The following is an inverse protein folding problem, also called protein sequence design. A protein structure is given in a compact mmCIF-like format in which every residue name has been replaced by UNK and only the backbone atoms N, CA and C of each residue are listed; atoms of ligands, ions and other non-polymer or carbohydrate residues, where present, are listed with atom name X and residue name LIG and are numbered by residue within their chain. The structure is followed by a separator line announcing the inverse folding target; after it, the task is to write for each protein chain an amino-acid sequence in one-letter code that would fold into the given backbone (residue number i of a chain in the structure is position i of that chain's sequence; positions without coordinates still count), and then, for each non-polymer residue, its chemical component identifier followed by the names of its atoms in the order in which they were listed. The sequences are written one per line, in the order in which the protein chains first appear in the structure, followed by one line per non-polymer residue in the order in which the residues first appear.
data_IF_698888275474
#
_entry.id   IF_698888275474
#
_cell.length_a   1.000
_cell.length_b   1.000
_cell.length_c   1.000
_cell.angle_alpha   90.00
_cell.angle_beta   90.00
_cell.angle_gamma   90.00
#
_symmetry.space_group_name_H-M   'P 1'
#
loop_
_entity.id
_entity.type
_entity.pdbx_description
1 polymer ?
#
# COMPACT_ATOMS: atom_id res chain seq x y z
N UNK A 1 5.08 -42.23 -9.22
CA UNK A 1 5.69 -40.98 -7.88
C UNK A 1 6.03 -39.91 -9.01
N UNK A 2 4.94 -39.27 -8.84
CA UNK A 2 4.39 -37.45 -9.74
C UNK A 2 4.59 -36.41 -8.63
N UNK A 3 5.34 -35.84 -8.66
CA UNK A 3 5.40 -34.57 -8.10
C UNK A 3 4.39 -33.25 -9.35
N UNK A 4 3.33 -32.91 -8.62
CA UNK A 4 2.82 -31.80 -9.61
C UNK A 4 3.21 -30.76 -8.91
N UNK A 5 3.98 -30.00 -9.60
CA UNK A 5 4.16 -28.38 -9.15
C UNK A 5 2.84 -27.45 -9.38
N UNK A 6 2.10 -26.68 -8.36
CA UNK A 6 1.17 -26.35 -8.56
C UNK A 6 1.72 -24.66 -8.98
N UNK A 7 1.22 -24.64 -10.19
CA UNK A 7 1.65 -23.05 -10.49
C UNK A 7 0.70 -21.70 -9.76
N UNK A 8 1.02 -20.85 -9.16
CA UNK A 8 0.56 -19.49 -8.72
C UNK A 8 -0.35 -19.23 -9.85
N UNK A 9 -1.92 -18.93 -9.40
CA UNK A 9 -2.76 -18.24 -10.09
C UNK A 9 -3.20 -17.37 -9.17
N UNK A 10 -3.13 -16.31 -8.79
CA UNK A 10 -2.99 -14.68 -8.13
C UNK A 10 -4.22 -14.36 -9.25
N UNK A 11 -5.89 -14.40 -8.45
CA UNK A 11 -6.85 -14.32 -9.61
C UNK A 11 -6.87 -12.93 -10.36
N UNK A 12 -5.99 -12.81 -11.21
CA UNK A 12 -6.08 -11.33 -12.07
C UNK A 12 -7.58 -11.45 -12.66
N UNK A 13 -8.26 -10.73 -12.88
CA UNK A 13 -9.70 -10.72 -13.30
C UNK A 13 -9.33 -10.81 -15.44
N UNK A 14 -10.07 -11.27 -16.05
CA UNK A 14 -9.35 -11.86 -16.76
C UNK A 14 -9.38 -10.76 -18.18
N UNK A 15 -7.94 -11.26 -18.84
CA UNK A 15 -7.91 -11.21 -20.21
C UNK A 15 -7.06 -11.72 -21.16
N UNK A 16 -7.87 -12.67 -22.22
CA UNK A 16 -7.99 -13.31 -22.97
C UNK A 16 -7.00 -13.55 -24.52
N UNK A 17 -5.83 -14.67 -24.21
CA UNK A 17 -5.46 -14.89 -25.83
C UNK A 17 -4.63 -16.07 -25.72
N UNK A 18 -4.37 -16.82 -27.24
CA UNK A 18 -4.24 -18.14 -27.04
C UNK A 18 -2.66 -18.15 -27.81
N UNK A 19 -1.62 -19.02 -27.50
CA UNK A 19 -0.53 -19.10 -27.19
C UNK A 19 -0.11 -20.43 -28.50
N UNK A 20 1.10 -20.25 -29.10
CA UNK A 20 2.08 -21.23 -29.58
C UNK A 20 3.78 -21.01 -29.44
N UNK A 21 4.58 -21.86 -29.62
CA UNK A 21 5.47 -22.80 -29.33
C UNK A 21 7.01 -22.85 -29.39
N UNK A 22 7.17 -23.43 -29.04
CA UNK A 22 8.87 -24.37 -28.80
C UNK A 22 9.95 -24.14 -30.05
N UNK A 23 11.36 -24.18 -29.16
CA UNK A 23 11.55 -24.55 -28.17
C UNK A 23 13.60 -24.04 -28.30
N UNK A 24 14.58 -25.10 -28.43
CA UNK A 24 15.93 -24.95 -27.62
C UNK A 24 17.04 -24.82 -28.03
N UNK A 25 18.28 -24.74 -26.65
CA UNK A 25 19.41 -25.28 -27.61
C UNK A 25 20.31 -24.97 -26.36
N UNK A 26 20.64 -25.38 -25.24
CA UNK A 26 21.96 -26.05 -24.48
C UNK A 26 23.17 -25.63 -24.80
N UNK A 27 24.34 -25.32 -23.26
CA UNK A 27 25.84 -25.75 -23.14
C UNK A 27 25.74 -24.81 -21.80
N UNK A 28 25.79 -25.44 -20.83
CA UNK A 28 27.53 -26.55 -19.99
C UNK A 28 28.71 -26.09 -20.74
N UNK A 29 29.21 -25.72 -19.58
CA UNK A 29 31.17 -25.56 -18.91
C UNK A 29 31.30 -25.13 -17.61
N UNK A 30 31.95 -25.67 -17.24
CA UNK A 30 32.41 -26.16 -15.82
C UNK A 30 32.81 -24.57 -15.01
N UNK A 31 32.81 -25.45 -13.35
CA UNK A 31 33.63 -24.47 -12.51
C UNK A 31 35.18 -24.68 -12.02
N UNK A 32 35.93 -23.62 -10.84
CA UNK A 32 36.72 -24.23 -10.50
C UNK A 32 37.00 -22.86 -8.95
N UNK A 33 37.27 -23.33 -8.14
CA UNK A 33 37.22 -22.73 -6.95
C UNK A 33 38.37 -22.08 -6.62
N UNK A 34 38.77 -21.45 -5.38
CA UNK A 34 39.75 -21.62 -3.88
C UNK A 34 40.27 -20.00 -3.76
N UNK A 35 39.87 -19.91 -2.68
CA UNK A 35 41.13 -19.70 -1.67
C UNK A 35 40.60 -17.81 -0.80
N UNK A 36 40.70 -17.55 0.55
CA UNK A 36 40.24 -16.36 1.40
C UNK A 36 41.04 -15.60 1.28
N UNK A 37 41.25 -14.43 1.11
CA UNK A 37 41.77 -13.15 2.10
C UNK A 37 40.73 -11.82 2.47
N UNK A 38 41.30 -11.40 3.54
CA UNK A 38 40.27 -10.69 4.55
C UNK A 38 40.34 -9.13 4.40
N UNK A 39 39.30 -8.37 4.33
CA UNK A 39 39.53 -7.02 4.89
C UNK A 39 39.85 -5.64 4.84
N UNK A 40 39.36 -4.82 3.40
CA UNK A 40 38.70 -3.50 3.94
C UNK A 40 37.45 -3.31 3.28
N UNK A 41 36.68 -2.85 3.82
CA UNK A 41 35.16 -2.23 3.37
C UNK A 41 35.25 -0.90 2.72
N UNK A 42 35.25 -0.96 1.59
CA UNK A 42 34.97 0.39 0.51
C UNK A 42 33.92 0.99 0.73
N UNK A 43 33.60 2.65 0.73
CA UNK A 43 31.99 3.12 0.80
C UNK A 43 31.62 2.27 -0.70
N UNK A 44 30.51 2.11 -0.46
CA UNK A 44 29.75 2.09 -1.90
C UNK A 44 29.59 3.38 -2.42
N UNK A 45 30.34 3.52 -3.87
CA UNK A 45 30.08 4.35 -4.89
C UNK A 45 29.02 4.17 -5.43
N UNK A 46 28.15 4.97 -6.40
CA UNK A 46 26.80 4.32 -7.19
C UNK A 46 27.78 4.10 -8.39
N UNK A 47 27.10 2.28 -7.89
CA UNK A 47 27.15 1.34 -9.68
C UNK A 47 26.42 1.69 -10.61
N UNK A 48 26.94 2.42 -11.68
CA UNK A 48 26.53 2.81 -12.96
C UNK A 48 25.93 1.12 -13.11
N UNK A 49 23.56 1.14 -13.47
CA UNK A 49 22.96 0.07 -13.84
C UNK A 49 23.47 0.03 -14.88
N UNK A 50 23.98 -1.56 -15.21
CA UNK A 50 25.03 -1.77 -16.74
C UNK A 50 23.85 -2.24 -17.84
N UNK A 51 23.84 -1.36 -18.85
CA UNK A 51 23.46 -1.96 -19.35
C UNK A 51 21.99 -2.83 -20.20
N UNK A 52 21.72 -3.01 -19.40
CA UNK A 52 20.33 -3.67 -19.54
C UNK A 52 19.08 -2.72 -20.00
N UNK A 53 18.55 -3.05 -20.83
CA UNK A 53 17.09 -2.28 -21.69
C UNK A 53 16.00 -2.31 -19.92
N UNK A 54 15.67 -1.51 -19.61
CA UNK A 54 14.85 -1.07 -18.19
C UNK A 54 13.62 -1.65 -18.89
N UNK A 55 13.05 -2.89 -18.50
CA UNK A 55 11.33 -3.37 -18.79
C UNK A 55 10.48 -2.36 -18.76
N UNK A 56 8.91 -2.19 -19.99
CA UNK A 56 8.28 -1.43 -18.97
C UNK A 56 7.54 -1.79 -17.94
N UNK A 57 7.13 -1.30 -17.23
CA UNK A 57 6.99 -1.22 -15.62
C UNK A 57 8.09 -1.37 -14.97
N UNK A 58 9.21 -1.11 -15.30
CA UNK A 58 10.81 -0.96 -14.21
C UNK A 58 10.78 0.45 -13.98
N UNK A 59 11.50 0.83 -12.80
CA UNK A 59 11.90 1.89 -12.12
C UNK A 59 12.80 2.29 -12.79
N UNK A 60 13.03 3.78 -13.54
CA UNK A 60 14.14 4.69 -13.97
C UNK A 60 14.75 5.01 -12.97
N UNK A 61 14.31 5.56 -11.93
CA UNK A 61 15.14 5.69 -10.82
C UNK A 61 15.06 5.19 -9.22
N UNK A 62 15.40 5.69 -8.56
CA UNK A 62 15.48 5.15 -7.05
C UNK A 62 16.04 4.00 -6.84
N UNK A 63 16.33 3.73 -5.58
CA UNK A 63 16.66 2.53 -4.73
C UNK A 63 16.25 1.41 -4.79
N UNK A 64 16.37 0.36 -5.33
CA UNK A 64 15.41 -1.07 -4.90
C UNK A 64 15.46 -1.63 -3.05
N UNK A 65 14.82 -1.49 -2.24
CA UNK A 65 14.26 -1.81 -1.05
C UNK A 65 14.74 -3.15 -0.86
N UNK A 66 14.74 -4.04 -1.21
CA UNK A 66 15.01 -5.43 -1.17
C UNK A 66 15.11 -6.07 -2.70
N UNK A 67 16.08 -7.29 -2.57
CA UNK A 67 15.82 -8.65 -3.77
C UNK A 67 14.61 -9.35 -3.27
N UNK A 68 14.12 -9.22 -5.06
CA UNK A 68 12.73 -10.49 -4.92
C UNK A 68 11.71 -9.50 -4.62
N UNK A 69 10.49 -10.32 -4.21
CA UNK A 69 9.25 -9.41 -4.36
C UNK A 69 9.22 -8.95 -3.13
N UNK A 70 8.50 -7.29 -3.50
CA UNK A 70 8.26 -6.52 -2.37
C UNK A 70 7.08 -5.81 -2.70
N UNK A 71 5.30 -5.97 -2.57
CA UNK A 71 4.69 -5.69 -2.89
C UNK A 71 4.02 -4.41 -2.07
N UNK A 72 2.82 -3.57 -2.64
CA UNK A 72 1.52 -3.02 -1.39
C UNK A 72 2.85 -2.36 -0.27
N UNK A 73 3.79 -1.23 -0.72
CA UNK A 73 4.75 -0.46 0.46
C UNK A 73 3.58 0.62 0.87
N UNK A 74 3.76 0.63 2.38
CA UNK A 74 3.54 1.51 3.48
C UNK A 74 4.60 1.98 4.12
N UNK A 75 4.84 3.28 4.71
CA UNK A 75 5.62 3.89 5.41
C UNK A 75 5.00 4.98 6.29
N UNK A 76 5.83 5.16 7.63
CA UNK A 76 5.27 6.01 8.68
C UNK A 76 6.64 6.36 8.83
N UNK A 77 6.37 7.77 9.99
CA UNK A 77 7.10 8.55 10.43
C UNK A 77 7.05 8.39 11.96
N UNK A 78 7.84 7.49 12.73
CA UNK A 78 7.85 7.37 14.24
C UNK A 78 7.75 9.01 15.17
N UNK A 79 6.50 9.40 15.64
CA UNK A 79 6.44 10.54 16.53
C UNK A 79 5.83 10.27 18.00
N UNK A 80 5.84 9.18 18.38
CA UNK A 80 5.52 8.52 19.70
C UNK A 80 6.68 7.21 20.64
N UNK A 81 7.93 7.17 19.28
CA UNK A 81 8.52 6.25 19.96
C UNK A 81 10.11 6.97 20.90
N UNK A 82 9.57 7.82 21.55
CA UNK A 82 10.89 8.32 22.17
C UNK A 82 11.94 8.64 21.40
N UNK A 83 13.32 8.63 21.98
CA UNK A 83 14.43 8.57 21.49
C UNK A 83 14.38 8.28 19.80
N UNK A 84 13.42 7.44 19.39
CA UNK A 84 12.98 7.08 17.67
C UNK A 84 12.35 7.04 17.27
N UNK A 85 12.23 8.93 17.67
CA UNK A 85 11.24 9.94 16.85
C UNK A 85 12.08 10.21 15.90
N UNK A 86 11.59 10.20 14.64
CA UNK A 86 12.07 10.63 13.60
C UNK A 86 12.29 9.77 12.34
N UNK A 87 12.32 8.47 12.84
CA UNK A 87 12.48 7.26 12.60
C UNK A 87 11.65 6.94 11.55
N UNK A 88 12.05 6.38 9.86
CA UNK A 88 10.95 6.39 9.19
C UNK A 88 10.76 4.62 9.10
N UNK A 89 9.29 3.96 9.71
CA UNK A 89 9.29 2.54 9.40
C UNK A 89 8.55 2.24 8.43
N UNK A 90 9.48 1.22 7.25
CA UNK A 90 8.48 0.90 6.16
C UNK A 90 8.09 -0.66 6.35
N UNK A 91 7.17 -1.13 5.54
CA UNK A 91 6.63 -2.52 5.73
C UNK A 91 6.21 -2.49 3.83
N UNK A 92 6.59 -3.97 3.44
CA UNK A 92 6.29 -4.32 2.39
C UNK A 92 5.62 -6.04 2.67
N UNK A 93 4.70 -6.52 1.57
CA UNK A 93 4.44 -7.90 1.32
C UNK A 93 5.37 -8.81 0.60
N UNK A 94 6.33 -9.39 1.15
CA UNK A 94 7.43 -10.28 0.51
C UNK A 94 6.47 -11.81 0.96
N UNK A 95 7.36 -12.96 0.32
CA UNK A 95 7.26 -14.29 0.03
C UNK A 95 8.35 -15.23 0.36
N UNK A 96 8.55 -16.17 1.19
CA UNK A 96 8.98 -17.46 1.59
C UNK A 96 9.01 -18.20 0.78
N UNK A 97 8.90 -18.83 0.03
CA UNK A 97 8.25 -19.46 -1.56
C UNK A 97 6.84 -19.10 -1.50
N UNK A 98 5.71 -19.81 -0.96
CA UNK A 98 4.47 -19.59 -1.32
C UNK A 98 3.97 -19.18 0.03
N UNK A 99 4.58 -18.70 1.15
CA UNK A 99 3.94 -18.21 2.55
C UNK A 99 4.47 -16.80 2.27
N UNK A 100 2.91 -15.97 2.25
CA UNK A 100 3.67 -14.45 2.62
C UNK A 100 3.97 -13.59 3.85
N UNK A 101 4.80 -12.69 3.84
CA UNK A 101 5.04 -12.35 5.43
C UNK A 101 5.13 -10.75 4.64
N UNK A 102 4.83 -9.51 6.31
CA UNK A 102 5.32 -8.38 5.93
C UNK A 102 6.86 -8.21 6.74
N UNK A 103 7.85 -8.08 5.19
CA UNK A 103 9.12 -7.52 5.88
C UNK A 103 8.83 -6.05 6.35
N UNK A 104 9.58 -5.77 7.36
CA UNK A 104 9.27 -4.20 7.78
C UNK A 104 11.21 -3.69 7.96
N UNK A 105 11.37 -2.55 7.50
CA UNK A 105 12.50 -1.90 7.39
C UNK A 105 12.98 -0.55 8.06
N UNK A 106 14.02 0.09 8.51
CA UNK A 106 13.95 1.19 8.89
C UNK A 106 14.85 2.26 8.69
N UNK A 107 14.51 3.10 8.10
CA UNK A 107 16.01 4.40 7.72
C UNK A 107 15.62 5.74 9.05
N UNK A 108 17.08 5.58 9.27
CA UNK A 108 17.91 6.81 10.04
C UNK A 108 18.19 7.87 9.49
N UNK A 109 17.82 7.87 7.99
CA UNK A 109 18.34 9.14 7.31
C UNK A 109 17.61 9.92 6.50
N UNK A 110 16.55 10.09 6.99
CA UNK A 110 14.96 10.56 6.44
C UNK A 110 15.10 10.09 4.97
N UNK A 111 15.12 8.74 5.00
CA UNK A 111 14.49 7.88 3.63
C UNK A 111 15.77 7.56 3.00
N UNK A 112 16.81 7.92 2.95
CA UNK A 112 18.08 7.76 2.08
C UNK A 112 18.49 6.70 1.69
N UNK A 113 18.42 5.53 2.91
CA UNK A 113 19.07 4.10 3.34
C UNK A 113 17.62 3.38 4.21
N UNK A 114 17.81 2.08 4.13
CA UNK A 114 16.41 1.33 4.56
C UNK A 114 17.65 0.15 5.13
N UNK A 115 17.13 -0.27 6.88
CA UNK A 115 17.94 -1.59 6.81
C UNK A 115 16.56 -2.31 7.05
N UNK A 116 16.54 -3.83 7.13
CA UNK A 116 15.57 -4.61 7.43
C UNK A 116 15.56 -5.23 8.77
N UNK A 117 14.70 -4.80 10.06
CA UNK A 117 14.40 -4.69 11.16
C UNK A 117 13.64 -5.62 11.49
N UNK A 118 13.06 -6.46 10.94
CA UNK A 118 12.13 -7.61 11.24
C UNK A 118 11.00 -8.51 10.48
N UNK A 119 10.32 -9.16 10.71
CA UNK A 119 9.18 -9.59 10.04
C UNK A 119 7.96 -10.01 10.98
N UNK A 120 6.70 -9.84 10.04
CA UNK A 120 5.42 -10.22 10.75
C UNK A 120 5.01 -11.33 10.13
N UNK A 121 4.83 -12.43 10.36
CA UNK A 121 4.72 -14.13 10.02
C UNK A 121 3.18 -14.56 10.49
N UNK A 122 2.01 -14.17 10.21
CA UNK A 122 0.92 -14.83 10.01
C UNK A 122 0.87 -16.17 10.09
N UNK A 123 0.05 -17.29 10.84
CA UNK A 123 0.12 -18.82 10.75
C UNK A 123 -1.01 -18.98 9.29
N UNK A 124 -2.05 -17.93 9.18
CA UNK A 124 -2.61 -17.72 8.34
C UNK A 124 -2.75 -18.04 6.70
N UNK A 125 -0.88 -17.02 6.45
CA UNK A 125 -0.26 -16.42 5.70
C UNK A 125 -0.09 -17.54 4.38
N UNK A 126 0.08 -18.88 4.91
CA UNK A 126 0.51 -20.20 4.15
C UNK A 126 -1.19 -20.33 3.49
N UNK A 127 -2.07 -19.63 3.42
CA UNK A 127 -3.25 -19.61 2.35
C UNK A 127 -3.18 -18.32 1.56
N UNK A 128 -2.23 -17.60 1.59
CA UNK A 128 -2.39 -16.29 1.06
C UNK A 128 -2.60 -15.20 2.10
N UNK A 129 -1.26 -14.26 1.10
CA UNK A 129 -1.35 -12.92 2.67
C UNK A 129 -1.33 -11.50 1.45
N UNK A 130 -2.33 -10.53 1.27
CA UNK A 130 -2.16 -9.70 0.33
C UNK A 130 -2.43 -8.14 1.50
N UNK A 131 -1.67 -6.78 0.76
CA UNK A 131 -2.21 -5.74 1.26
C UNK A 131 -1.86 -5.86 2.77
N UNK A 132 -1.13 -4.98 2.86
CA UNK A 132 -0.27 -4.81 4.10
C UNK A 132 -0.78 -2.78 4.69
N UNK A 133 -1.43 -2.79 5.86
CA UNK A 133 -0.91 -1.77 6.24
C UNK A 133 -0.11 -1.61 7.42
N UNK A 134 0.53 -0.43 8.09
CA UNK A 134 1.12 -0.21 9.00
C UNK A 134 1.00 0.85 10.17
N UNK A 135 0.85 1.25 11.18
CA UNK A 135 0.18 2.35 11.68
C UNK A 135 1.47 2.28 13.06
N UNK A 136 1.73 3.09 13.55
CA UNK A 136 2.03 3.96 15.27
C UNK A 136 0.80 4.26 15.70
N UNK A 137 0.50 3.98 17.25
CA UNK A 137 -0.43 4.46 17.72
C UNK A 137 -0.21 5.97 18.23
N UNK A 138 -1.10 6.40 18.07
CA UNK A 138 -1.07 8.40 18.49
C UNK A 138 -1.18 8.52 20.08
N UNK A 139 -1.75 7.72 20.65
CA UNK A 139 -2.37 7.56 22.11
C UNK A 139 -2.75 6.23 22.58
N UNK A 140 -2.65 5.84 23.84
CA UNK A 140 -2.92 4.57 24.03
C UNK A 140 -4.56 4.14 23.54
N UNK A 141 -4.55 2.48 22.97
CA UNK A 141 -6.14 1.82 23.20
C UNK A 141 -6.26 0.91 23.84
N UNK A 142 -6.31 0.31 25.09
CA UNK A 142 -6.28 -0.40 26.49
C UNK A 142 -4.90 -0.89 26.65
N UNK A 143 -4.32 -1.99 26.45
CA UNK A 143 -3.06 -2.65 26.61
C UNK A 143 -2.41 -1.95 25.62
N UNK A 144 -2.88 -1.08 24.57
CA UNK A 144 -1.60 -0.70 23.63
C UNK A 144 -1.00 0.38 23.84
N UNK A 145 0.02 1.02 24.49
CA UNK A 145 0.73 2.11 24.61
C UNK A 145 0.78 3.02 23.40
N UNK A 146 0.67 4.44 23.74
CA UNK A 146 1.33 4.87 22.61
C UNK A 146 2.50 4.96 22.18
N UNK A 147 2.82 4.78 20.61
CA UNK A 147 4.50 4.28 20.14
C UNK A 147 4.44 3.15 19.44
N UNK A 148 3.21 2.21 20.37
CA UNK A 148 3.02 0.52 19.58
C UNK A 148 2.65 0.53 18.22
N UNK A 149 3.47 0.19 17.60
CA UNK A 149 3.31 -0.40 16.35
C UNK A 149 2.13 -1.39 15.82
N UNK A 150 1.28 -1.02 15.18
CA UNK A 150 0.20 -2.21 14.45
C UNK A 150 0.51 -2.19 12.84
N UNK A 151 0.05 -3.57 12.62
CA UNK A 151 0.36 -4.02 11.54
C UNK A 151 -0.80 -5.24 11.22
N UNK A 152 -1.18 -5.08 10.16
CA UNK A 152 -2.38 -6.04 9.72
C UNK A 152 -2.39 -6.08 7.99
N UNK A 153 -2.74 -7.24 7.23
CA UNK A 153 -3.35 -7.58 6.06
C UNK A 153 -4.18 -8.87 5.70
N UNK A 154 -4.60 -8.80 4.85
CA UNK A 154 -5.92 -9.24 4.52
C UNK A 154 -5.39 -11.08 4.33
N UNK A 155 -5.57 -11.84 5.02
CA UNK A 155 -5.03 -13.26 5.22
C UNK A 155 -6.17 -14.47 4.77
N UNK A 156 -5.56 -15.29 3.90
CA UNK A 156 -6.16 -16.72 3.67
C UNK A 156 -6.61 -16.34 2.07
N UNK A 157 -6.39 -15.49 1.37
CA UNK A 157 -7.51 -15.65 0.37
C UNK A 157 -6.94 -16.64 -0.85
N UNK A 158 -6.18 -17.47 -0.72
CA UNK A 158 -5.66 -18.69 -1.68
C UNK A 158 -6.75 -19.74 -1.15
N UNK A 159 -6.92 -20.07 0.44
CA UNK A 159 -8.00 -20.68 0.93
C UNK A 159 -8.79 -21.14 -0.52
N UNK A 160 -9.68 -22.41 -0.29
CA UNK A 160 -10.57 -22.85 -0.96
C UNK A 160 -11.72 -22.07 -0.77
N UNK A 161 -12.63 -21.71 -1.91
CA UNK A 161 -13.55 -21.02 -2.02
C UNK A 161 -14.74 -21.53 -1.07
N UNK A 162 -14.86 -22.56 -1.48
CA UNK A 162 -16.38 -23.15 -0.33
C UNK A 162 -15.98 -23.15 0.98
N UNK A 163 -14.44 -23.12 1.72
CA UNK A 163 -13.97 -22.81 2.78
C UNK A 163 -13.32 -21.55 3.36
N UNK A 164 -13.32 -20.76 2.40
CA UNK A 164 -12.25 -19.24 2.60
C UNK A 164 -13.19 -18.96 3.60
N UNK A 165 -12.64 -18.27 5.14
CA UNK A 165 -12.71 -17.31 5.99
C UNK A 165 -11.67 -16.29 6.31
N UNK A 166 -11.95 -15.18 4.98
CA UNK A 166 -10.49 -14.25 5.04
C UNK A 166 -10.54 -13.80 6.53
N UNK A 167 -9.56 -13.38 7.14
CA UNK A 167 -9.34 -13.00 8.22
C UNK A 167 -8.27 -11.33 8.51
N UNK A 168 -8.47 -10.72 9.13
CA UNK A 168 -7.45 -9.22 9.12
C UNK A 168 -6.92 -9.59 10.49
N UNK A 169 -5.53 -10.42 10.94
CA UNK A 169 -5.34 -10.42 12.03
C UNK A 169 -4.53 -8.88 12.72
N UNK A 170 -4.24 -8.74 13.57
CA UNK A 170 -3.58 -7.85 14.02
C UNK A 170 -2.50 -7.73 15.10
N UNK A 171 -1.25 -7.49 14.32
CA UNK A 171 0.32 -7.39 15.10
C UNK A 171 0.32 -6.20 15.70
N UNK A 172 0.89 -6.16 16.89
CA UNK A 172 1.82 -5.24 17.76
C UNK A 172 3.45 -5.69 18.04
N UNK A 173 4.20 -4.31 17.69
CA UNK A 173 5.43 -4.46 18.25
C UNK A 173 5.68 -3.04 18.93
N UNK A 174 6.44 -3.71 19.83
CA UNK A 174 6.65 -2.09 21.18
C UNK A 174 7.99 -2.03 21.31
N UNK A 175 9.34 -1.92 19.96
CA UNK A 175 10.57 -2.22 19.96
C UNK A 175 10.90 -1.40 18.43
N UNK A 176 10.20 -0.73 17.74
CA UNK A 176 9.84 0.11 16.46
C UNK A 176 10.10 -1.27 14.99
N UNK A 177 9.18 -2.48 15.15
CA UNK A 177 9.01 -3.40 14.34
C UNK A 177 9.89 -3.85 13.94
N UNK A 178 11.17 -4.39 14.90
CA UNK A 178 11.72 -5.64 15.45
C UNK A 178 11.00 -6.68 15.81
N UNK A 179 10.46 -7.26 16.99
CA UNK A 179 9.72 -8.09 17.02
C UNK A 179 8.11 -8.08 17.33
N UNK A 180 7.41 -8.88 16.97
CA UNK A 180 5.58 -8.71 16.60
C UNK A 180 4.92 -9.90 17.18
N UNK A 181 4.08 -8.93 18.28
CA UNK A 181 3.00 -10.00 19.02
C UNK A 181 1.69 -10.04 18.01
N UNK A 182 1.06 -11.23 18.28
CA UNK A 182 -0.28 -11.19 17.71
C UNK A 182 -1.27 -10.81 18.65
N UNK A 183 -1.90 -9.60 18.19
CA UNK A 183 -3.15 -9.43 19.82
C UNK A 183 -4.40 -9.64 19.40
N UNK A 184 -4.87 -9.53 17.84
CA UNK A 184 -6.15 -10.18 17.64
C UNK A 184 -6.48 -10.57 16.60
N UNK A 185 -8.04 -10.75 16.32
CA UNK A 185 -8.49 -10.69 15.01
C UNK A 185 -9.37 -9.68 14.58
N UNK A 186 -9.48 -8.65 13.94
CA UNK A 186 -10.36 -7.76 14.21
C UNK A 186 -11.73 -8.13 13.13
N UNK A 187 -11.36 -8.83 12.14
CA UNK A 187 -12.74 -9.22 11.44
C UNK A 187 -12.25 -10.50 10.53
N UNK A 188 -13.38 -11.17 10.74
CA UNK A 188 -13.04 -12.53 9.57
C UNK A 188 -14.28 -12.19 8.65
N UNK A 189 -14.43 -12.75 7.57
CA UNK A 189 -15.24 -13.07 6.89
C UNK A 189 -16.39 -13.72 6.54
N UNK A 190 -17.47 -13.07 6.94
CA UNK A 190 -18.95 -13.85 7.37
C UNK A 190 -19.31 -15.08 5.97
N UNK A 191 -18.82 -14.53 4.90
CA UNK A 191 -18.54 -15.69 3.48
C UNK A 191 -17.80 -16.39 3.34
N UNK A 192 -17.45 -16.32 1.73
CA UNK A 192 -16.76 -16.91 1.00
C UNK A 192 -15.32 -15.74 0.08
N UNK A 193 -15.96 -14.24 -0.16
CA UNK A 193 -15.69 -13.47 -0.90
C UNK A 193 -14.23 -12.93 0.14
N UNK A 194 -13.65 -11.74 -0.68
CA UNK A 194 -12.70 -11.07 0.31
C UNK A 194 -13.06 -10.15 1.17
N UNK A 195 -12.21 -9.72 2.31
CA UNK A 195 -11.74 -8.95 2.66
C UNK A 195 -10.09 -8.27 2.53
N UNK A 196 -10.54 -7.53 2.20
CA UNK A 196 -9.08 -6.64 1.60
C UNK A 196 -8.71 -5.19 2.35
N UNK A 197 -7.56 -5.17 1.80
CA UNK A 197 -6.69 -3.35 2.22
C UNK A 197 -7.32 -3.18 3.48
N UNK A 198 -7.26 -3.49 4.85
CA UNK A 198 -7.10 -3.12 6.02
C UNK A 198 -6.27 -1.65 5.83
N UNK A 199 -6.95 -0.69 6.82
CA UNK A 199 -6.45 0.83 7.26
C UNK A 199 -6.76 1.51 8.39
N UNK A 200 -5.58 1.68 9.39
CA UNK A 200 -6.07 2.06 10.80
C UNK A 200 -6.37 3.62 11.07
N UNK A 201 -7.46 3.81 12.09
CA UNK A 201 -6.69 5.17 12.28
C UNK A 201 -7.40 5.02 13.93
N UNK A 202 -7.39 5.86 14.64
CA UNK A 202 -7.50 5.95 16.02
C UNK A 202 -8.45 7.93 16.55
N UNK A 203 -9.67 7.40 16.82
CA UNK A 203 -10.64 8.12 16.58
C UNK A 203 -11.06 9.17 17.93
N UNK A 204 -11.08 10.34 18.23
CA UNK A 204 -11.29 10.83 19.08
C UNK A 204 -11.68 10.67 20.45
N UNK A 205 -12.25 9.82 20.64
CA UNK A 205 -12.83 8.92 22.19
C UNK A 205 -12.24 7.82 22.27
N UNK A 206 -10.83 7.42 21.30
CA UNK A 206 -9.71 6.88 21.69
C UNK A 206 -9.92 5.36 21.44
N UNK A 207 -10.88 4.73 20.92
CA UNK A 207 -10.82 3.55 19.98
C UNK A 207 -10.26 3.46 18.90
N UNK A 208 -9.76 2.38 18.65
CA UNK A 208 -8.98 2.16 17.18
C UNK A 208 -10.08 1.40 16.06
N UNK A 209 -10.15 1.95 15.34
CA UNK A 209 -10.77 1.68 14.16
C UNK A 209 -10.40 0.84 12.71
N UNK A 210 -10.54 0.02 12.16
CA UNK A 210 -10.22 -0.59 10.80
C UNK A 210 -11.04 -0.51 10.14
N UNK A 211 -10.64 -0.07 8.88
CA UNK A 211 -11.76 0.41 7.61
C UNK A 211 -10.82 -0.86 6.62
N UNK A 212 -12.10 -1.68 5.77
CA UNK A 212 -11.67 -2.52 5.07
C UNK A 212 -12.68 -2.21 3.60
N UNK A 213 -12.38 -3.20 3.09
CA UNK A 213 -12.76 -3.69 1.36
C UNK A 213 -13.78 -4.97 1.39
N UNK A 214 -14.99 -4.84 1.76
CA UNK A 214 -15.64 -6.18 1.68
C UNK A 214 -16.29 -6.34 0.28
N UNK A 215 -16.31 -7.80 0.25
CA UNK A 215 -16.86 -8.47 -1.14
C UNK A 215 -18.11 -9.39 -0.64
N UNK A 216 -18.37 -9.60 0.54
CA UNK A 216 -19.49 -10.47 1.37
C UNK A 216 -20.46 -10.12 1.26
N UNK A 217 -21.05 -9.38 0.53
CA UNK A 217 -22.36 -8.37 0.68
C UNK A 217 -23.28 -8.83 -1.14
N UNK A 218 -22.37 -9.58 -1.69
CA UNK A 218 -23.12 -10.27 -3.23
C UNK A 218 -24.46 -10.92 -2.94
N UNK A 219 -25.31 -10.13 -4.12
CA UNK A 219 -25.08 -9.77 -5.29
C UNK A 219 -25.51 -8.58 -5.02
N UNK A 220 -26.41 -7.83 -3.54
CA UNK A 220 -26.59 -6.81 -3.72
C UNK A 220 -25.33 -5.16 -3.76
N UNK A 221 -24.04 -5.67 -3.43
CA UNK A 221 -22.63 -5.23 -3.81
C UNK A 221 -21.75 -5.63 -3.97
N UNK A 222 -21.20 -5.56 -5.53
CA UNK A 222 -19.59 -6.38 -6.02
C UNK A 222 -18.83 -6.23 -4.81
N UNK A 223 -18.75 -4.86 -3.86
CA UNK A 223 -17.65 -4.57 -2.82
C UNK A 223 -18.68 -3.45 -2.21
N UNK A 224 -18.11 -3.56 -0.83
CA UNK A 224 -18.26 -2.08 -0.03
C UNK A 224 -16.60 -1.74 0.53
N UNK A 225 -16.82 -0.16 1.62
CA UNK A 225 -16.18 -0.16 2.74
C UNK A 225 -16.65 -0.32 3.56
N UNK A 226 -15.96 -1.09 4.45
CA UNK A 226 -16.44 -1.32 5.91
C UNK A 226 -15.76 -0.52 6.85
N UNK A 227 -16.37 -0.82 8.17
CA UNK A 227 -15.59 -0.24 9.35
C UNK A 227 -15.69 -1.17 10.36
N UNK A 228 -14.61 -1.76 11.52
CA UNK A 228 -14.74 -2.01 12.74
C UNK A 228 -13.65 -1.13 13.58
N UNK A 229 -14.57 -0.74 15.28
CA UNK A 229 -14.08 -0.28 15.78
C UNK A 229 -14.06 -1.28 17.62
N UNK A 230 -12.97 -0.84 18.14
CA UNK A 230 -12.76 -1.55 19.34
C UNK A 230 -11.75 -0.46 20.23
N UNK A 231 -12.33 -0.45 21.30
CA UNK A 231 -11.36 -0.08 22.95
C UNK A 231 -10.48 -0.43 23.49
N UNK A 232 -9.86 -1.67 23.29
CA UNK A 232 -8.95 -2.18 23.71
C UNK A 232 -8.11 -2.75 22.61
N UNK A 233 -8.23 -2.86 21.84
CA UNK A 233 -7.39 -3.65 20.39
C UNK A 233 -7.67 -5.40 20.37
N UNK A 234 -8.52 -6.05 20.78
CA UNK A 234 -8.62 -7.15 21.53
C UNK A 234 -9.79 -7.45 20.94
N UNK A 235 -10.82 -6.52 21.29
CA UNK A 235 -12.66 -6.82 20.72
C UNK A 235 -12.95 -5.90 19.91
N UNK A 236 -13.54 -6.44 19.16
CA UNK A 236 -14.18 -5.63 18.12
C UNK A 236 -15.75 -5.49 17.67
N UNK A 237 -16.24 -4.39 17.62
CA UNK A 237 -17.82 -4.47 16.64
C UNK A 237 -17.86 -5.19 15.82
N UNK A 238 -19.16 -5.77 15.47
CA UNK A 238 -19.44 -6.36 13.87
C UNK A 238 -19.03 -4.90 13.24
N UNK A 239 -18.74 -5.35 11.94
CA UNK A 239 -18.82 -4.72 10.91
C UNK A 239 -19.70 -3.63 10.34
N UNK A 240 -19.62 -2.44 9.63
CA UNK A 240 -20.36 -1.54 9.52
C UNK A 240 -20.16 -1.19 7.96
N UNK A 241 -21.24 -0.54 7.41
CA UNK A 241 -21.08 0.14 6.17
C UNK A 241 -20.59 1.83 6.30
N UNK A 242 -19.49 2.23 5.57
CA UNK A 242 -19.06 3.21 5.45
C UNK A 242 -19.19 3.60 3.90
N UNK A 243 -19.37 3.06 2.85
CA UNK A 243 -19.55 3.27 1.52
C UNK A 243 -20.67 1.48 1.38
N UNK A 244 -21.70 1.94 0.74
CA UNK A 244 -22.42 0.66 -0.19
C UNK A 244 -22.91 1.55 -1.16
N UNK A 245 -22.60 1.28 -2.65
CA UNK A 245 -23.05 1.76 -3.77
C UNK A 245 -24.62 1.13 -4.33
N UNK A 246 -25.26 1.95 -4.39
CA UNK A 246 -26.48 1.47 -4.96
C UNK A 246 -26.68 0.54 -6.83
N UNK A 247 -25.72 0.91 -7.26
CA UNK A 247 -25.22 0.24 -7.77
C UNK A 247 -24.57 -1.02 -7.63
N UNK A 248 -25.08 -2.17 -8.22
CA UNK A 248 -23.98 -3.76 -7.72
C UNK A 248 -22.94 -3.23 -8.00
N UNK A 249 -22.67 -2.97 -9.38
CA UNK A 249 -21.30 -3.19 -10.53
C UNK A 249 -20.29 -1.99 -9.97
N UNK A 250 -20.67 -0.93 -9.08
CA UNK A 250 -19.71 -0.41 -8.79
C UNK A 250 -19.10 -0.94 -6.91
N UNK A 251 -17.60 -0.69 -7.23
CA UNK A 251 -17.19 -1.12 -6.32
C UNK A 251 -16.08 -0.35 -5.65
N UNK A 252 -16.62 0.23 -4.41
CA UNK A 252 -15.47 1.20 -3.91
C UNK A 252 -14.64 0.31 -3.20
N UNK A 253 -13.21 0.94 -2.53
CA UNK A 253 -12.08 -0.25 -2.03
C UNK A 253 -11.15 0.65 -2.26
N UNK A 254 -10.16 0.16 -1.62
CA UNK A 254 -8.61 0.79 -1.10
C UNK A 254 -8.60 1.83 -0.08
N UNK A 255 -9.71 1.91 1.01
CA UNK A 255 -9.41 3.04 1.76
C UNK A 255 -8.06 2.97 2.75
N UNK A 256 -7.75 4.59 2.25
CA UNK A 256 -6.74 5.19 3.09
C UNK A 256 -6.91 6.17 4.10
N UNK A 257 -6.77 6.72 5.02
CA UNK A 257 -7.60 7.53 6.14
C UNK A 257 -6.71 8.26 6.80
N UNK A 258 -6.56 9.63 6.73
CA UNK A 258 -5.87 10.83 7.66
C UNK A 258 -6.25 11.53 8.21
N UNK A 259 -6.07 11.81 9.73
CA UNK A 259 -6.59 13.06 10.29
C UNK A 259 -6.02 14.62 10.01
N UNK A 260 -6.99 15.31 9.66
CA UNK A 260 -6.74 16.66 9.18
C UNK A 260 -6.39 17.85 10.48
N UNK A 261 -5.75 18.75 10.27
CA UNK A 261 -5.22 19.93 11.46
C UNK A 261 -6.72 20.60 12.25
N UNK A 262 -7.74 20.19 11.58
CA UNK A 262 -8.92 20.71 12.16
C UNK A 262 -9.75 19.25 13.11
N UNK A 263 -8.77 18.56 13.17
CA UNK A 263 -9.28 17.09 14.07
C UNK A 263 -10.10 16.13 13.18
N UNK A 264 -10.70 16.39 12.09
CA UNK A 264 -11.39 15.73 11.31
C UNK A 264 -10.63 14.65 10.49
N UNK A 265 -11.21 13.55 9.65
CA UNK A 265 -10.68 12.78 8.91
C UNK A 265 -11.26 12.82 7.68
N UNK A 266 -9.90 12.28 6.67
CA UNK A 266 -10.04 12.28 4.97
C UNK A 266 -9.79 11.20 4.65
N UNK A 267 -10.91 10.80 4.55
CA UNK A 267 -10.67 9.02 3.44
C UNK A 267 -10.51 9.12 2.24
N UNK A 268 -9.52 8.60 1.63
CA UNK A 268 -9.08 8.08 -0.12
C UNK A 268 -9.47 6.76 -0.44
N UNK A 269 -10.18 6.60 -1.27
CA UNK A 269 -10.63 5.28 -2.02
C UNK A 269 -10.25 5.77 -3.03
N UNK A 270 -10.41 3.95 -4.41
CA UNK A 270 -11.06 4.17 -5.57
C UNK A 270 -12.60 3.82 -5.55
N UNK A 271 -13.06 4.13 -6.71
CA UNK A 271 -14.36 3.22 -7.33
C UNK A 271 -14.20 2.89 -8.60
N UNK A 272 -14.50 1.13 -8.51
CA UNK A 272 -14.22 0.91 -9.60
C UNK A 272 -15.49 0.36 -10.39
N UNK A 273 -15.63 -0.29 -11.45
CA UNK A 273 -16.78 -0.64 -11.85
C UNK A 273 -17.12 0.57 -13.42
N UNK A 274 -18.54 -0.10 -13.74
CA UNK A 274 -18.55 0.91 -15.21
C UNK A 274 -18.63 2.41 -14.65
N UNK A 275 -18.47 3.35 -15.50
CA UNK A 275 -18.75 5.15 -15.58
C UNK A 275 -17.34 5.20 -14.72
N UNK A 276 -17.59 5.01 -13.65
CA UNK A 276 -15.99 5.12 -12.63
C UNK A 276 -14.72 4.68 -12.95
N UNK A 277 -14.30 3.90 -13.62
CA UNK A 277 -12.81 3.20 -14.24
C UNK A 277 -12.34 3.31 -12.98
N UNK A 278 -12.38 2.75 -11.92
CA UNK A 278 -11.58 3.22 -10.73
C UNK A 278 -10.62 4.61 -10.09
N UNK A 279 -11.89 5.55 -10.55
CA UNK A 279 -10.95 6.66 -10.11
C UNK A 279 -11.35 7.28 -8.78
N UNK A 280 -10.24 8.02 -8.23
CA UNK A 280 -10.26 8.64 -6.95
C UNK A 280 -11.44 9.42 -6.05
N UNK A 281 -11.37 9.25 -4.84
CA UNK A 281 -12.68 9.64 -4.54
C UNK A 281 -12.09 10.02 -2.79
N UNK A 282 -12.38 11.15 -2.56
CA UNK A 282 -12.15 11.63 -0.86
C UNK A 282 -14.05 11.99 -0.22
N UNK A 283 -13.38 11.78 0.97
CA UNK A 283 -15.03 11.96 2.04
C UNK A 283 -14.63 12.04 3.33
N UNK A 284 -14.98 13.40 4.15
CA UNK A 284 -14.49 13.59 5.26
C UNK A 284 -15.53 12.60 6.60
N UNK A 285 -15.05 12.80 7.72
CA UNK A 285 -15.85 12.83 9.31
C UNK A 285 -15.14 13.37 10.27
N UNK A 286 -15.59 13.82 11.04
CA UNK A 286 -15.87 14.66 12.08
C UNK A 286 -15.13 13.77 13.36
N UNK A 287 -15.20 12.38 13.08
CA UNK A 287 -14.60 11.85 14.25
C UNK A 287 -13.76 10.03 13.73
N UNK A 288 -14.12 9.81 12.43
CA UNK A 288 -13.35 8.85 11.97
C UNK A 288 -13.97 7.67 11.75
N UNK A 289 -15.58 7.60 12.61
CA UNK A 289 -16.45 6.64 12.65
C UNK A 289 -17.96 6.80 11.72
N UNK A 290 -18.20 8.25 12.43
CA UNK A 290 -19.33 8.79 11.76
C UNK A 290 -18.92 9.56 10.19
N UNK A 291 -19.23 8.73 8.94
CA UNK A 291 -18.84 9.57 8.03
C UNK A 291 -20.65 9.93 7.05
N UNK A 292 -20.55 10.36 6.41
CA UNK A 292 -21.83 10.85 5.19
C UNK A 292 -22.73 9.79 5.38
N UNK A 293 -23.49 9.76 4.40
CA UNK A 293 -23.84 8.82 4.07
C UNK A 293 -24.11 7.70 3.08
N UNK A 294 -23.88 6.48 3.38
CA UNK A 294 -23.43 4.86 3.14
C UNK A 294 -23.42 5.34 1.52
N UNK A 295 -24.60 5.91 0.84
CA UNK A 295 -24.16 5.61 -0.40
C UNK A 295 -23.90 6.83 -1.09
N UNK A 296 -23.20 7.86 -0.62
CA UNK A 296 -22.35 8.84 -1.00
C UNK A 296 -21.05 8.37 -1.68
N UNK A 297 -20.87 8.36 -3.23
CA UNK A 297 -19.63 8.33 -3.83
C UNK A 297 -18.29 9.33 -3.34
N UNK A 298 -18.57 10.55 -2.75
CA UNK A 298 -18.07 11.51 -2.24
C UNK A 298 -17.14 11.67 -3.54
N UNK A 299 -16.37 13.37 -2.81
CA UNK A 299 -15.98 14.24 -3.89
C UNK A 299 -14.59 13.58 -5.01
N UNK A 300 -14.69 13.71 -6.17
CA UNK A 300 -13.57 12.99 -6.93
C UNK A 300 -12.34 13.75 -6.70
N UNK A 301 -11.04 13.23 -6.74
CA UNK A 301 -9.89 13.80 -6.99
C UNK A 301 -9.47 14.27 -8.15
N UNK A 302 -8.74 14.79 -8.61
CA UNK A 302 -8.52 15.73 -9.42
C UNK A 302 -8.34 17.30 -10.20
N UNK A 303 -7.58 17.49 -11.07
CA UNK A 303 -6.81 18.90 -11.66
C UNK A 303 -8.32 19.54 -12.01
N UNK A 304 -8.18 20.97 -12.47
CA UNK A 304 -8.67 21.92 -13.21
C UNK A 304 -9.56 21.73 -14.71
N UNK A 305 -8.31 20.51 -15.21
CA UNK A 305 -8.34 19.96 -16.48
C UNK A 305 -8.55 19.09 -16.72
N UNK A 306 -9.31 18.25 -15.97
CA UNK A 306 -9.43 16.86 -15.85
C UNK A 306 -8.77 15.88 -15.22
N UNK A 307 -7.74 16.20 -15.78
CA UNK A 307 -6.51 15.22 -14.80
C UNK A 307 -6.42 14.32 -13.68
N UNK A 308 -6.78 13.00 -13.75
CA UNK A 308 -7.11 12.67 -12.42
C UNK A 308 -6.12 10.68 -12.21
N UNK A 309 -5.63 10.52 -11.14
CA UNK A 309 -5.51 8.96 -11.18
C UNK A 309 -6.98 7.78 -10.98
N UNK A 310 -6.43 6.91 -11.51
CA UNK A 310 -7.03 5.65 -11.51
C UNK A 310 -6.55 4.56 -10.92
N UNK A 311 -7.05 3.83 -10.38
CA UNK A 311 -6.65 2.23 -9.41
C UNK A 311 -5.49 3.02 -8.33
N UNK A 312 -5.62 2.15 -7.15
CA UNK A 312 -4.99 2.38 -5.76
C UNK A 312 -4.14 3.69 -5.49
N UNK A 313 -5.11 4.75 -5.41
CA UNK A 313 -5.25 5.47 -5.06
C UNK A 313 -4.98 5.50 -3.00
N UNK A 314 -3.57 6.66 -2.89
CA UNK A 314 -3.29 6.85 -1.80
C UNK A 314 -3.19 8.52 -1.32
N UNK A 315 -2.95 9.16 -0.41
CA UNK A 315 -3.27 10.45 0.48
C UNK A 315 -2.53 10.79 1.50
N UNK A 316 -1.63 11.27 1.51
CA UNK A 316 -0.68 12.01 2.78
C UNK A 316 -1.10 13.81 3.05
N UNK A 317 -0.57 14.15 4.47
CA UNK A 317 -0.98 15.21 5.23
C UNK A 317 0.04 15.56 5.52
N UNK A 318 0.52 17.20 5.50
CA UNK A 318 1.78 17.63 6.35
C UNK A 318 1.56 19.35 6.92
N UNK A 319 1.92 19.78 8.08
CA UNK A 319 1.91 21.27 8.24
C UNK A 319 3.01 21.83 7.64
N UNK A 320 2.40 22.45 6.76
CA UNK A 320 3.43 23.43 5.74
C UNK A 320 3.50 24.91 6.53
N UNK A 321 3.38 25.39 7.63
CA UNK A 321 2.80 26.33 8.58
C UNK A 321 1.63 26.77 8.24
N UNK A 322 0.52 26.63 7.51
CA UNK A 322 -0.77 26.95 7.16
C UNK A 322 -1.86 26.27 7.85
N UNK A 323 -2.97 26.92 7.83
CA UNK A 323 -4.31 26.72 8.71
C UNK A 323 -4.31 25.33 8.56
N UNK A 324 -4.59 25.28 7.01
CA UNK A 324 -5.36 23.44 6.69
C UNK A 324 -4.34 22.34 6.71
N UNK A 325 -2.91 22.95 6.33
CA UNK A 325 -1.85 22.08 5.61
C UNK A 325 -1.92 22.10 4.44
N UNK A 326 -0.98 20.57 3.74
CA UNK A 326 -0.78 20.42 2.45
C UNK A 326 -1.10 18.93 2.26
N UNK A 327 -2.01 18.87 1.67
CA UNK A 327 -2.48 16.92 1.34
C UNK A 327 -1.76 17.31 -0.37
N UNK A 328 -0.95 15.76 -0.18
CA UNK A 328 -0.36 15.06 -1.56
C UNK A 328 -0.98 13.98 -1.57
N UNK A 329 -1.05 13.16 -3.20
CA UNK A 329 -2.34 12.46 -3.57
C UNK A 329 -1.32 11.79 -4.56
N UNK A 330 -1.51 10.19 -4.53
CA UNK A 330 -1.23 9.61 -5.81
C UNK A 330 -2.29 8.42 -6.07
N UNK A 331 -1.80 7.68 -7.40
CA UNK A 331 -2.57 6.23 -7.66
C UNK A 331 -1.32 5.42 -8.61
N UNK A 332 -2.19 4.53 -9.00
CA UNK A 332 -1.08 3.95 -10.00
C UNK A 332 -1.26 4.35 -11.42
N UNK A 333 -2.49 4.87 -12.32
CA UNK A 333 -1.91 5.52 -13.21
C UNK A 333 -3.12 6.87 -13.46
N UNK A 334 -1.92 7.89 -14.07
CA UNK A 334 -2.59 9.00 -14.83
C UNK A 334 -3.33 9.06 -15.68
N UNK A 335 -4.88 9.72 -15.70
CA UNK A 335 -5.72 9.61 -16.63
C UNK A 335 -6.04 11.29 -17.31
N UNK A 336 -5.98 11.43 -18.30
CA UNK A 336 -6.84 12.68 -19.03
C UNK A 336 -8.24 12.79 -19.01
N UNK A 337 -8.50 13.80 -18.89
CA UNK A 337 -10.21 14.08 -18.94
C UNK A 337 -10.75 13.09 -20.26
N UNK A 338 -10.39 13.31 -20.87
CA UNK A 338 -10.46 11.89 -22.16
C UNK A 338 -10.82 10.30 -22.01
N UNK A 339 -9.89 10.18 -21.09
CA UNK A 339 -9.64 8.65 -20.51
C UNK A 339 -8.55 8.46 -21.10
N UNK A 340 -7.07 9.13 -21.99
CA UNK A 340 -6.33 8.64 -22.42
C UNK A 340 -5.33 8.67 -21.27
N UNK A 341 -4.29 7.35 -21.77
CA UNK A 341 -3.24 7.53 -20.15
C UNK A 341 -2.51 8.57 -20.51
N UNK A 342 -1.82 9.76 -19.42
CA UNK A 342 -1.32 10.54 -19.78
C UNK A 342 0.47 9.90 -19.66
N UNK A 343 1.39 10.71 -20.55
CA UNK A 343 2.82 10.64 -20.45
C UNK A 343 3.39 10.77 -18.93
N UNK A 344 2.57 11.62 -18.16
CA UNK A 344 3.46 10.95 -16.89
C UNK A 344 2.99 10.27 -15.89
N UNK A 345 1.87 9.10 -16.44
CA UNK A 345 1.71 8.21 -15.25
C UNK A 345 2.81 7.36 -14.94
N UNK A 346 2.90 7.31 -13.64
CA UNK A 346 4.13 6.62 -12.95
C UNK A 346 5.65 7.51 -12.55
N UNK A 347 4.98 8.81 -12.85
CA UNK A 347 6.14 10.10 -12.75
C UNK A 347 5.60 10.94 -11.51
N UNK A 348 3.99 11.33 -11.87
CA UNK A 348 3.32 12.13 -11.24
C UNK A 348 2.76 12.02 -10.25
N UNK A 349 2.74 12.94 -9.11
CA UNK A 349 1.78 13.38 -8.02
C UNK A 349 0.77 14.38 -7.97
N UNK A 350 0.23 14.39 -6.86
CA UNK A 350 -0.73 15.49 -7.08
C UNK A 350 -0.95 16.33 -5.39
N UNK A 351 -1.05 17.80 -5.45
CA UNK A 351 -1.14 18.37 -4.50
C UNK A 351 -2.41 19.60 -4.33
N UNK A 352 -2.69 19.17 -2.96
CA UNK A 352 -3.50 20.28 -3.01
C UNK A 352 -3.50 21.35 -1.64
N UNK A 353 -4.04 22.44 -1.53
CA UNK A 353 -3.53 23.45 -0.14
C UNK A 353 -5.10 22.67 0.82
N UNK A 354 -4.98 21.31 1.93
CA UNK A 354 -6.01 21.52 2.62
C UNK A 354 -7.25 21.51 2.28
N UNK A 355 -7.95 21.65 0.86
CA UNK A 355 -9.14 21.72 0.45
C UNK A 355 -9.38 20.27 -0.31
N UNK A 356 -9.31 19.42 -0.48
CA UNK A 356 -9.70 18.13 -1.11
C UNK A 356 -10.58 18.25 -2.40
N UNK A 357 -11.43 19.31 -1.76
CA UNK A 357 -12.92 19.43 -2.79
C UNK A 357 -12.32 20.38 -3.66
N UNK A 358 -11.25 21.47 -3.42
CA UNK A 358 -10.81 21.94 -4.64
C UNK A 358 -10.17 21.38 -5.65
N UNK A 359 -10.00 22.48 -6.82
CA UNK A 359 -8.88 21.74 -7.94
C UNK A 359 -7.63 21.01 -7.82
N UNK A 360 -6.72 19.97 -7.64
CA UNK A 360 -5.36 19.95 -7.55
C UNK A 360 -4.25 20.35 -8.49
N UNK A 361 -3.24 20.48 -8.48
CA UNK A 361 -2.05 20.84 -8.79
C UNK A 361 -1.32 19.05 -8.73
N UNK A 362 -0.15 18.91 -10.40
CA UNK A 362 0.24 18.54 -10.43
C UNK A 362 1.83 18.82 -10.24
N UNK A 363 2.58 17.66 -9.80
CA UNK A 363 4.01 17.67 -9.21
C UNK A 363 4.91 16.33 -9.81
N UNK A 364 6.21 16.56 -9.67
CA UNK A 364 6.63 15.31 -10.71
C UNK A 364 6.97 14.32 -8.91
N UNK A 365 6.94 12.89 -9.58
CA UNK A 365 6.67 12.04 -8.29
C UNK A 365 8.30 12.01 -8.32
N UNK A 366 8.87 11.39 -6.91
CA UNK A 366 10.46 10.97 -6.33
C UNK A 366 10.56 9.90 -7.15
N UNK A 367 9.77 9.05 -7.34
CA UNK A 367 9.91 7.66 -8.27
C UNK A 367 9.64 7.73 -9.58
N UNK A 368 10.17 7.27 -10.27
CA UNK A 368 9.62 7.48 -12.07
C UNK A 368 9.45 5.60 -12.47
N UNK A 369 7.92 5.23 -12.41
CA UNK A 369 8.06 3.98 -13.19
C UNK A 369 7.87 4.19 -15.01
N UNK A 370 8.72 3.41 -15.62
CA UNK A 370 8.50 3.19 -17.01
C UNK A 370 7.72 2.15 -17.73
N UNK A 371 6.84 3.73 -18.97
CA UNK A 371 5.30 2.84 -19.15
C UNK A 371 4.34 2.07 -18.39
N UNK A 372 3.70 2.27 -17.15
CA UNK A 372 3.36 1.91 -16.45
C UNK A 372 1.91 1.27 -17.01
N UNK A 373 1.37 0.01 -16.64
CA UNK A 373 -0.11 -0.43 -17.05
C UNK A 373 -0.94 -0.86 -16.33
N UNK A 374 -2.46 -0.99 -16.05
CA UNK A 374 -2.99 -1.62 -14.99
C UNK A 374 -2.77 -2.93 -14.63
N UNK A 375 -1.58 -3.01 -13.55
CA UNK A 375 -1.57 -4.54 -13.41
C UNK A 375 -1.22 -4.37 -12.15
N UNK A 376 -0.97 -5.92 -11.45
CA UNK A 376 -0.92 -5.67 -9.35
C UNK A 376 0.74 -4.96 -9.53
N UNK A 377 1.75 -5.02 -10.18
CA UNK A 377 3.10 -4.51 -10.04
C UNK A 377 3.08 -2.84 -10.33
N UNK A 378 3.15 -2.28 -11.80
CA UNK A 378 4.13 -1.19 -11.64
C UNK A 378 3.19 0.06 -11.16
N UNK A 379 3.53 1.02 -10.46
CA UNK A 379 3.17 2.12 -9.53
C UNK A 379 1.84 1.89 -8.58
N UNK A 380 1.97 0.35 -8.07
CA UNK A 380 0.79 -0.44 -7.81
C UNK A 380 0.78 -0.07 -5.90
N UNK A 381 -0.55 0.69 -5.57
CA UNK A 381 -0.68 1.33 -4.18
C UNK A 381 0.34 1.55 -3.74
N UNK A 382 1.46 2.81 -4.45
CA UNK A 382 2.40 3.78 -3.99
C UNK A 382 2.05 4.66 -2.56
N UNK A 383 2.94 4.34 -2.08
CA UNK A 383 2.96 5.45 -0.45
C UNK A 383 3.78 6.73 -0.88
N UNK A 384 3.69 8.01 -0.42
CA UNK A 384 3.87 9.08 -0.15
C UNK A 384 3.83 9.19 1.28
N UNK A 385 5.31 9.87 1.98
CA UNK A 385 5.20 9.86 2.87
C UNK A 385 6.33 11.63 3.36
N UNK A 386 5.49 12.53 3.29
CA UNK A 386 6.01 14.21 3.49
C UNK A 386 6.83 14.36 4.59
N UNK A 387 7.85 14.68 4.73
CA UNK A 387 9.23 14.98 5.52
C UNK A 387 9.28 16.31 5.69
N UNK A 388 8.24 17.39 6.14
CA UNK A 388 8.52 19.04 6.26
C UNK A 388 9.25 19.44 7.08
N UNK A 389 10.22 18.51 8.10
CA UNK A 389 11.75 19.04 8.85
C UNK A 389 12.70 19.40 7.62
N UNK A 390 13.01 18.44 6.59
CA UNK A 390 13.89 18.45 5.42
C UNK A 390 13.66 19.14 4.05
N UNK A 391 12.12 20.11 4.14
CA UNK A 391 11.64 20.39 3.12
C UNK A 391 11.73 18.58 1.70
N UNK A 392 11.24 17.84 2.14
CA UNK A 392 11.48 16.83 1.55
C UNK A 392 9.99 15.61 1.25
N UNK A 393 9.82 15.26 0.47
CA UNK A 393 8.79 13.94 0.03
C UNK A 393 9.53 12.72 0.08
N UNK A 394 9.49 11.37 0.69
CA UNK A 394 9.95 10.00 0.42
C UNK A 394 8.66 9.81 -0.30
N UNK A 395 8.78 8.73 -1.41
CA UNK A 395 8.16 7.85 -2.05
C UNK A 395 8.57 6.40 -2.11
N UNK A 396 7.29 5.28 -1.93
CA UNK A 396 7.94 4.53 -2.07
C UNK A 396 7.02 3.56 -3.13
N UNK A 397 6.79 3.42 -4.53
CA UNK A 397 6.69 2.76 -5.35
C UNK A 397 7.13 1.40 -6.33
N UNK A 398 6.13 0.53 -6.68
CA UNK A 398 6.46 -0.77 -6.95
C UNK A 398 6.75 -1.35 -8.82
N UNK A 399 7.87 -1.95 -8.95
CA UNK A 399 7.71 -2.11 -10.30
C UNK A 399 8.64 -3.23 -10.71
N UNK A 400 8.77 -3.66 -12.05
CA UNK A 400 9.53 -5.25 -12.00
C UNK A 400 11.18 -4.82 -12.12
N UNK A 401 12.00 -5.63 -11.81
CA UNK A 401 13.46 -5.52 -11.59
C UNK A 401 14.01 -5.73 -12.66
N UNK A 402 13.39 -6.61 -13.76
CA UNK A 402 13.89 -6.91 -15.12
C UNK A 402 12.86 -7.44 -15.97
N UNK A 403 12.52 -7.78 -17.12
CA UNK A 403 11.93 -8.51 -17.86
C UNK A 403 11.70 -10.10 -17.20
N UNK A 404 10.59 -10.46 -16.93
CA UNK A 404 10.00 -11.44 -16.22
C UNK A 404 10.22 -11.47 -14.89
N UNK A 405 11.09 -10.74 -14.27
CA UNK A 405 11.46 -10.72 -12.93
C UNK A 405 10.43 -10.44 -11.50
N UNK A 406 11.21 -10.52 -10.43
CA UNK A 406 9.78 -10.14 -9.83
C UNK A 406 9.97 -8.72 -9.77
N UNK A 407 8.23 -8.39 -9.00
CA UNK A 407 7.93 -7.09 -8.66
C UNK A 407 8.29 -6.24 -7.31
N UNK A 408 9.56 -5.71 -7.70
CA UNK A 408 10.13 -5.16 -5.89
C UNK A 408 9.50 -3.61 -5.92
N UNK A 409 9.93 -3.33 -4.43
CA UNK A 409 9.30 -1.85 -4.27
C UNK A 409 10.81 -1.25 -4.21
N UNK A 410 10.62 0.11 -4.91
CA UNK A 410 12.00 1.12 -5.16
C UNK A 410 11.54 2.58 -4.03
N UNK A 411 12.39 2.99 -3.85
CA UNK A 411 12.13 4.26 -2.59
C UNK A 411 13.56 5.30 -3.74
N UNK A 412 12.77 6.61 -3.42
CA UNK A 412 13.59 8.25 -3.65
C UNK A 412 13.07 9.00 -2.55
N UNK A 413 13.76 10.21 -2.63
CA UNK A 413 13.63 11.20 -1.64
C UNK A 413 13.39 12.69 -3.17
N UNK A 414 12.68 13.26 -3.06
CA UNK A 414 13.20 14.58 -4.20
C UNK A 414 12.33 15.82 -2.80
N UNK A 415 12.74 17.02 -2.96
CA UNK A 415 11.60 18.64 -2.57
C UNK A 415 10.49 17.63 -2.67
N UNK A 416 10.05 18.84 -1.65
CA UNK A 416 8.05 19.15 -1.31
C UNK A 416 8.14 20.03 -2.81
N UNK A 417 6.88 19.57 -3.45
CA UNK A 417 5.85 20.31 -4.47
C UNK A 417 5.59 21.87 -3.67
N UNK A 418 5.72 22.70 -4.37
CA UNK A 418 5.20 23.87 -4.35
C UNK A 418 3.88 23.81 -4.27
#
# INVERSE_FOLDING_TARGET
MFVIRRLFTVLALAALTLSTAVAPATATGPATATGPATATGPAMAEAPLGGAELPPGGAENGTRLMDGTALYPRAIRLARSGAANGTIIASVVTFAGDVGHGAIFASTDDGRSFDRVGTVSDPGAATGLCCSTLYELPRRVGGLGAGTLLWSASVGQQQGEATRRMTLPVWASRDQGRTWEYVSTAATAVGTKGLWEPEFAVSPDGRLVLYVSDENQQPAHSQTIVQTTSSDGLTWSPLENVIAMADPALRPGMPVVRRLPDRTYLMSYEVCGPIQDCRHYTRRSADGVSWEAVGNIGNPVGTADGTHFRHTPNISWYDDGTADGRLLGVGQMLYGADGSVLPGSGSTIMTNDGVPESAWATAEAPVRILDPWNNYCPNYSPTLLPLPESDEVLELSTGYESEGGACTTYFAVAGLPD
#
